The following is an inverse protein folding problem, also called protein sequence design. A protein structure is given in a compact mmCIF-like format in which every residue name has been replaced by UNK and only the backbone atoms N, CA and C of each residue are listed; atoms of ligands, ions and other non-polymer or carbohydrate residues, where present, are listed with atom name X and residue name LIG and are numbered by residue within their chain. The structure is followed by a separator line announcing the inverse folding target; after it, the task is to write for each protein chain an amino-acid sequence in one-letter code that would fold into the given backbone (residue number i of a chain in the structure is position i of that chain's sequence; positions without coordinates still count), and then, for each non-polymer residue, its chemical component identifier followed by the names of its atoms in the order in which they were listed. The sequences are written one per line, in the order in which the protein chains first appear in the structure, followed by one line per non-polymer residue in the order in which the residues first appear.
data_IF_540946734234
#
_entry.id   IF_540946734234
#
_cell.length_a   1.000
_cell.length_b   1.000
_cell.length_c   1.000
_cell.angle_alpha   90.00
_cell.angle_beta   90.00
_cell.angle_gamma   90.00
#
_symmetry.space_group_name_H-M   'P 1'
#
loop_
_entity.id
_entity.type
_entity.pdbx_description
1 polymer ?
#
# COMPACT_ATOMS: atom_id res chain seq x y z
N UNK A 1 -72.40 25.57 -27.49
CA UNK A 1 -72.33 23.97 -26.96
C UNK A 1 -71.44 23.66 -26.62
N UNK A 2 -71.02 23.34 -25.18
CA UNK A 2 -69.56 23.05 -24.97
C UNK A 2 -69.39 21.51 -24.44
N UNK A 3 -68.95 21.05 -25.03
CA UNK A 3 -68.23 19.83 -24.83
C UNK A 3 -67.11 19.51 -23.71
N UNK A 4 -67.75 19.40 -22.60
CA UNK A 4 -66.66 19.78 -21.44
C UNK A 4 -65.71 18.24 -21.32
N UNK A 5 -65.00 18.00 -21.49
CA UNK A 5 -64.05 17.21 -21.98
C UNK A 5 -64.06 16.75 -20.60
N UNK A 6 -64.17 15.36 -19.95
CA UNK A 6 -64.05 14.98 -18.26
C UNK A 6 -62.07 14.18 -18.49
N UNK A 7 -61.33 14.96 -17.51
CA UNK A 7 -60.12 14.58 -17.11
C UNK A 7 -60.58 13.26 -16.76
N UNK A 8 -60.08 11.87 -17.39
CA UNK A 8 -59.62 10.53 -17.25
C UNK A 8 -58.40 10.49 -16.57
N UNK A 9 -58.76 10.73 -14.89
CA UNK A 9 -57.41 10.84 -13.58
C UNK A 9 -57.42 8.70 -13.82
N UNK A 10 -56.75 8.55 -14.23
CA UNK A 10 -56.19 6.77 -14.27
C UNK A 10 -55.21 6.95 -13.27
N UNK A 11 -56.00 6.19 -12.02
CA UNK A 11 -55.07 6.07 -11.06
C UNK A 11 -53.95 5.20 -11.26
N UNK A 12 -52.63 5.07 -10.44
CA UNK A 12 -51.64 4.52 -10.56
C UNK A 12 -52.33 3.04 -9.94
N UNK A 13 -51.60 1.97 -10.93
CA UNK A 13 -52.05 0.44 -10.49
C UNK A 13 -51.23 -0.36 -9.70
N UNK A 14 -51.68 -1.20 -8.77
CA UNK A 14 -50.89 -2.07 -7.98
C UNK A 14 -49.60 -2.61 -8.55
N UNK A 15 -49.91 -2.93 -9.93
CA UNK A 15 -48.91 -3.60 -10.60
C UNK A 15 -47.88 -2.81 -11.14
N UNK A 16 -48.39 -1.40 -11.40
CA UNK A 16 -46.77 -0.51 -11.95
C UNK A 16 -46.57 0.26 -10.61
N UNK A 17 -46.76 0.33 -9.47
CA UNK A 17 -46.23 0.61 -8.65
C UNK A 17 -45.25 -0.49 -7.90
N UNK A 18 -45.50 -2.08 -7.79
CA UNK A 18 -44.98 -3.05 -7.85
C UNK A 18 -43.77 -3.24 -8.83
N UNK A 19 -43.75 -2.83 -9.94
CA UNK A 19 -43.11 -2.67 -10.97
C UNK A 19 -42.26 -1.37 -10.64
N UNK A 20 -42.40 -0.57 -10.22
CA UNK A 20 -41.36 0.63 -10.11
C UNK A 20 -40.42 0.20 -8.69
N UNK A 21 -40.92 -0.46 -8.11
CA UNK A 21 -40.30 -0.83 -6.39
C UNK A 21 -39.48 -1.97 -6.79
N UNK A 22 -39.78 -2.75 -7.62
CA UNK A 22 -38.60 -3.64 -8.15
C UNK A 22 -37.94 -2.96 -9.21
N UNK A 23 -38.05 -2.51 -9.87
CA UNK A 23 -36.91 -2.17 -10.60
C UNK A 23 -36.03 -1.00 -10.31
N UNK A 24 -36.38 -0.04 -8.96
CA UNK A 24 -35.74 0.53 -8.28
C UNK A 24 -34.83 -0.24 -7.06
N UNK A 25 -35.32 -1.08 -6.68
CA UNK A 25 -34.09 -2.35 -5.94
C UNK A 25 -33.90 -2.57 -6.44
N UNK A 26 -33.86 -2.92 -7.88
CA UNK A 26 -32.62 -3.88 -8.68
C UNK A 26 -31.24 -2.60 -8.67
N UNK A 27 -31.52 -1.75 -9.04
CA UNK A 27 -30.77 -0.62 -9.35
C UNK A 27 -29.98 -0.54 -8.08
N UNK A 28 -30.90 -0.40 -7.00
CA UNK A 28 -30.19 0.58 -5.64
C UNK A 28 -29.12 -1.04 -5.38
N UNK A 29 -29.46 -1.76 -5.37
CA UNK A 29 -28.66 -3.05 -5.44
C UNK A 29 -27.47 -2.95 -6.01
N UNK A 30 -27.74 -2.75 -7.47
CA UNK A 30 -26.45 -2.80 -8.22
C UNK A 30 -25.89 -1.98 -8.20
N UNK A 31 -26.31 -0.08 -7.49
CA UNK A 31 -25.33 0.92 -7.40
C UNK A 31 -24.49 0.32 -5.92
N UNK A 32 -25.25 -0.01 -5.48
CA UNK A 32 -24.31 -0.06 -3.70
C UNK A 32 -23.29 -1.44 -3.58
N UNK A 33 -23.68 -2.43 -4.56
CA UNK A 33 -22.56 -3.15 -4.91
C UNK A 33 -21.25 -2.22 -5.81
N UNK A 34 -21.57 -1.82 -6.41
CA UNK A 34 -20.20 -0.97 -7.28
C UNK A 34 -19.67 0.16 -6.38
N UNK A 35 -20.64 0.49 -5.05
CA UNK A 35 -19.89 1.07 -4.59
C UNK A 35 -18.98 0.74 -3.14
N UNK A 36 -19.55 -0.70 -2.67
CA UNK A 36 -18.60 -1.14 -1.63
C UNK A 36 -17.24 -1.46 -2.67
N UNK A 37 -17.47 -2.03 -3.78
CA UNK A 37 -16.60 -2.76 -4.38
C UNK A 37 -15.39 -1.46 -4.55
N UNK A 38 -15.91 -0.42 -5.06
CA UNK A 38 -15.11 1.07 -5.31
C UNK A 38 -14.19 1.28 -3.81
N UNK A 39 -15.28 1.33 -2.51
CA UNK A 39 -14.64 1.48 -1.50
C UNK A 39 -13.50 0.51 -1.25
N UNK A 40 -13.85 -1.03 -1.26
CA UNK A 40 -12.66 -1.98 -1.10
C UNK A 40 -11.70 -1.58 -1.96
N UNK A 41 -11.42 -1.34 -3.19
CA UNK A 41 -10.51 -1.10 -4.43
C UNK A 41 -9.16 0.31 -3.75
N UNK A 42 -10.51 1.25 -3.26
CA UNK A 42 -9.46 2.56 -2.87
C UNK A 42 -8.53 1.66 -1.65
N UNK A 43 -9.65 1.16 -0.43
CA UNK A 43 -8.21 0.67 0.49
C UNK A 43 -7.19 0.20 0.34
N UNK A 44 -7.52 -1.05 -0.92
CA UNK A 44 -6.52 -1.65 -0.86
C UNK A 44 -5.16 -0.94 -2.24
N UNK A 45 -5.98 -0.06 -2.67
CA UNK A 45 -4.76 1.13 -3.48
C UNK A 45 -3.82 1.74 -2.11
N UNK A 46 -4.40 2.31 -1.84
CA UNK A 46 -3.86 3.29 -0.68
C UNK A 46 -2.99 1.97 0.59
N UNK A 47 -3.30 1.53 0.85
CA UNK A 47 -2.70 0.73 1.29
C UNK A 47 -1.24 0.14 1.00
N UNK A 48 -1.20 -0.13 -0.52
CA UNK A 48 -0.27 -0.45 -1.62
C UNK A 48 0.45 0.71 -1.54
N UNK A 49 -0.10 1.37 -1.41
CA UNK A 49 1.29 3.02 -2.09
C UNK A 49 1.26 3.25 -0.74
N UNK A 50 0.99 3.55 0.10
CA UNK A 50 1.47 3.73 1.69
C UNK A 50 2.76 2.51 1.86
N UNK A 51 2.56 1.39 1.72
CA UNK A 51 4.12 0.56 1.69
C UNK A 51 4.78 0.96 0.57
N UNK A 52 4.63 1.59 -0.58
CA UNK A 52 5.39 1.88 -1.24
C UNK A 52 6.34 3.00 -1.21
N UNK A 53 5.59 4.19 -0.37
CA UNK A 53 6.18 5.32 0.02
C UNK A 53 7.10 5.07 0.99
N UNK A 54 6.96 4.26 1.80
CA UNK A 54 7.68 3.79 3.18
C UNK A 54 8.96 2.97 2.36
N UNK A 55 8.85 2.20 1.72
CA UNK A 55 10.20 1.67 1.02
C UNK A 55 10.93 2.92 0.31
N UNK A 56 10.10 3.15 -0.81
CA UNK A 56 10.96 4.48 -0.94
C UNK A 56 11.29 5.12 -0.42
N UNK A 57 11.05 5.69 0.69
CA UNK A 57 11.61 6.69 1.86
C UNK A 57 13.27 5.87 3.07
N UNK A 58 12.57 4.00 2.38
CA UNK A 58 14.08 4.03 3.36
C UNK A 58 15.16 3.68 2.38
N UNK A 59 15.06 3.46 0.72
CA UNK A 59 15.70 3.11 0.29
C UNK A 59 16.40 4.98 0.18
N UNK A 60 15.71 5.79 0.08
CA UNK A 60 16.33 7.13 -0.37
C UNK A 60 17.34 7.71 0.87
N UNK A 61 16.98 6.97 1.91
CA UNK A 61 17.58 7.33 3.02
C UNK A 61 19.01 6.08 3.39
N UNK A 62 19.11 5.14 2.62
CA UNK A 62 20.06 4.50 2.43
C UNK A 62 21.12 4.96 1.35
N UNK A 63 20.39 5.27 0.40
CA UNK A 63 21.12 5.94 -0.61
C UNK A 63 22.05 7.18 -0.02
N UNK A 64 20.88 7.86 0.26
CA UNK A 64 21.69 9.49 1.10
C UNK A 64 23.02 8.88 2.13
N UNK A 65 23.20 8.05 3.18
CA UNK A 65 23.68 7.88 3.75
C UNK A 65 24.48 7.23 3.31
N UNK A 66 24.47 5.94 2.37
CA UNK A 66 25.97 5.33 1.51
C UNK A 66 26.43 6.34 0.71
N UNK A 67 26.10 7.63 0.46
CA UNK A 67 26.86 8.77 -0.26
C UNK A 67 27.54 9.35 0.65
N UNK A 68 27.51 9.07 1.78
CA UNK A 68 28.38 10.31 2.75
C UNK A 68 29.32 9.42 3.86
N UNK A 69 28.66 8.30 4.13
CA UNK A 69 29.46 7.26 4.93
C UNK A 69 30.01 6.31 4.60
N UNK A 70 31.53 6.08 4.97
CA UNK A 70 32.22 4.67 4.57
C UNK A 70 31.67 3.44 4.91
N UNK A 71 30.72 3.34 6.07
CA UNK A 71 30.28 1.89 6.64
C UNK A 71 28.76 2.32 6.97
N UNK A 72 27.74 1.17 6.91
CA UNK A 72 26.53 1.33 7.12
C UNK A 72 26.23 -0.02 7.75
N UNK A 73 25.74 -0.07 8.91
CA UNK A 73 25.26 -1.14 9.64
C UNK A 73 23.28 -1.20 9.68
N UNK A 74 23.17 -2.50 9.17
CA UNK A 74 21.45 -2.74 8.99
C UNK A 74 21.19 -3.94 9.53
N UNK A 75 20.31 -3.74 10.57
CA UNK A 75 19.85 -4.61 11.63
C UNK A 75 18.37 -4.68 11.50
N UNK A 76 17.95 -6.33 11.31
CA UNK A 76 16.58 -6.47 11.23
C UNK A 76 16.21 -7.05 12.63
N UNK A 77 15.25 -6.83 13.13
CA UNK A 77 14.90 -7.26 14.71
C UNK A 77 14.41 -9.06 14.41
N UNK A 78 14.32 -9.65 15.08
CA UNK A 78 13.99 -11.17 15.74
C UNK A 78 12.15 -11.30 14.95
N UNK A 79 11.56 -10.31 15.21
CA UNK A 79 10.31 -10.14 15.05
C UNK A 79 10.14 -9.78 12.93
N UNK A 80 11.51 -9.44 12.62
CA UNK A 80 10.97 -8.64 11.23
C UNK A 80 10.32 -7.95 11.28
N UNK A 81 10.04 -7.15 12.56
CA UNK A 81 8.79 -5.64 12.61
C UNK A 81 9.79 -4.41 12.70
N UNK A 82 11.52 -4.51 12.82
CA UNK A 82 12.07 -3.28 12.96
C UNK A 82 13.49 -3.44 12.32
N UNK A 83 13.06 -2.04 11.44
CA UNK A 83 14.89 -2.62 10.36
C UNK A 83 15.21 -1.05 10.79
N UNK A 84 16.67 -1.23 11.34
CA UNK A 84 17.67 -0.13 12.06
C UNK A 84 18.19 0.27 10.49
N UNK A 85 18.81 1.12 10.29
CA UNK A 85 20.38 1.52 9.62
C UNK A 85 21.10 2.68 10.63
N UNK A 86 22.42 1.89 11.09
CA UNK A 86 23.25 2.75 12.15
C UNK A 86 24.25 2.95 10.73
N UNK A 87 24.64 4.28 10.74
CA UNK A 87 25.94 4.85 10.46
C UNK A 87 26.09 6.03 11.13
N UNK A 88 27.76 5.58 11.68
CA UNK A 88 28.51 6.36 13.10
C UNK A 88 27.56 6.47 13.86
N UNK A 89 27.09 7.73 14.12
CA UNK A 89 26.46 8.22 15.35
C UNK A 89 24.72 8.32 15.07
N UNK A 90 24.97 8.23 14.07
CA UNK A 90 22.84 8.49 13.60
C UNK A 90 22.48 6.78 13.40
N UNK A 91 20.88 7.05 14.16
CA UNK A 91 20.82 5.70 13.86
C UNK A 91 19.02 6.02 13.39
N UNK A 92 18.76 5.35 12.33
CA UNK A 92 17.03 5.12 12.12
C UNK A 92 16.29 4.00 12.12
N UNK A 93 15.70 4.14 12.72
CA UNK A 93 14.56 3.06 12.89
C UNK A 93 13.14 3.19 12.06
N UNK A 94 12.69 2.29 11.51
CA UNK A 94 11.51 1.76 11.17
C UNK A 94 10.52 0.67 11.37
N UNK A 95 9.66 1.10 11.73
CA UNK A 95 9.05 -0.11 13.08
C UNK A 95 7.03 -0.56 12.34
N UNK A 96 6.92 0.19 11.52
CA UNK A 96 5.17 0.15 11.25
C UNK A 96 5.18 -1.33 10.29
N UNK A 97 5.95 -1.83 9.49
CA UNK A 97 5.30 -3.08 8.85
C UNK A 97 6.84 -3.88 9.11
N UNK A 98 6.31 -5.10 8.41
CA UNK A 98 7.60 -6.57 8.24
C UNK A 98 8.40 -5.68 7.04
N UNK A 99 9.62 -6.34 7.74
CA UNK A 99 10.36 -6.02 5.93
C UNK A 99 11.37 -7.30 6.33
N UNK A 100 11.87 -7.42 5.11
CA UNK A 100 13.10 -8.17 4.35
C UNK A 100 13.74 -7.75 3.38
N UNK A 101 15.24 -7.84 3.66
CA UNK A 101 15.98 -7.13 2.73
C UNK A 101 17.20 -8.12 2.13
N UNK A 102 17.48 -7.87 1.09
CA UNK A 102 18.63 -8.96 0.22
C UNK A 102 19.81 -7.95 0.23
N UNK A 103 20.81 -8.68 0.71
CA UNK A 103 22.47 -7.85 0.26
C UNK A 103 22.80 -8.58 -0.77
N UNK A 104 23.23 -7.92 -1.81
CA UNK A 104 24.20 -8.36 -2.68
C UNK A 104 23.64 -10.25 -3.13
N UNK A 105 21.86 -10.43 -3.24
CA UNK A 105 21.50 -11.10 -3.45
C UNK A 105 21.42 -12.10 -2.17
N UNK A 106 22.04 -11.84 -0.77
CA UNK A 106 21.72 -12.87 0.09
C UNK A 106 20.78 -12.31 1.18
N UNK A 107 19.33 -13.07 1.47
CA UNK A 107 19.04 -12.41 2.40
C UNK A 107 19.08 -12.64 4.00
N UNK A 108 18.93 -11.16 4.36
CA UNK A 108 19.20 -11.22 6.03
C UNK A 108 18.45 -11.71 6.53
N UNK A 109 18.81 -12.69 7.40
CA UNK A 109 17.37 -13.23 8.47
C UNK A 109 17.33 -12.57 9.53
N UNK A 110 15.77 -12.62 10.35
CA UNK A 110 15.77 -11.60 11.48
C UNK A 110 16.51 -12.10 12.26
N UNK A 111 16.77 -11.23 13.44
CA UNK A 111 17.95 -11.21 14.34
C UNK A 111 19.13 -10.39 14.08
N UNK A 112 19.65 -10.64 12.46
CA UNK A 112 20.83 -10.88 12.42
C UNK A 112 21.16 -9.01 12.11
N UNK A 113 22.55 -9.05 11.68
CA UNK A 113 22.98 -7.29 11.37
C UNK A 113 23.90 -7.72 10.72
N UNK A 114 24.22 -6.73 9.57
CA UNK A 114 25.51 -6.88 8.61
C UNK A 114 25.90 -5.28 8.65
N UNK A 115 27.22 -5.34 8.53
CA UNK A 115 28.04 -3.87 8.11
C UNK A 115 28.60 -4.17 6.94
N UNK A 116 28.31 -2.64 6.02
CA UNK A 116 28.26 -2.65 4.70
C UNK A 116 29.56 -1.60 4.51
N UNK A 117 30.18 -1.82 3.66
CA UNK A 117 31.79 -1.10 2.76
C UNK A 117 31.24 -0.50 1.75
N UNK A 118 30.71 1.07 1.37
CA UNK A 118 29.92 1.50 0.65
C UNK A 118 30.75 1.99 -0.40
N UNK A 119 31.96 1.96 -0.57
CA UNK A 119 33.36 2.06 -1.53
C UNK A 119 33.20 1.28 -2.64
N UNK A 120 32.12 0.25 -2.56
CA UNK A 120 31.50 -0.63 -4.15
C UNK A 120 30.08 -0.51 -4.12
N UNK A 121 29.80 -0.90 -5.24
CA UNK A 121 27.92 -0.89 -5.42
C UNK A 121 27.70 -2.07 -5.06
N UNK A 122 26.60 -2.02 -4.11
CA UNK A 122 26.43 -3.10 -3.17
C UNK A 122 24.14 -2.61 -3.82
N UNK A 123 23.60 -3.58 -3.82
CA UNK A 123 22.73 -4.32 -4.43
C UNK A 123 21.89 -4.49 -3.58
N UNK A 124 21.37 -4.06 -3.15
CA UNK A 124 20.09 -4.05 -2.29
C UNK A 124 18.42 -4.42 -2.63
N UNK A 125 17.50 -5.33 -2.08
CA UNK A 125 16.30 -5.96 -2.72
C UNK A 125 16.07 -5.55 -1.16
N UNK A 126 14.93 -4.72 -1.01
CA UNK A 126 13.62 -4.49 -0.05
C UNK A 126 12.64 -4.77 -0.30
N UNK A 127 11.61 -5.77 0.48
CA UNK A 127 10.52 -5.99 0.95
C UNK A 127 9.73 -5.48 1.88
N UNK A 128 8.77 -4.70 2.18
CA UNK A 128 8.03 -4.28 2.91
C UNK A 128 6.62 -4.51 2.92
N UNK A 129 6.19 -5.26 3.74
CA UNK A 129 4.43 -5.87 3.70
C UNK A 129 3.49 -5.25 5.27
N UNK A 130 2.92 -5.24 4.65
CA UNK A 130 1.91 -4.83 5.80
C UNK A 130 1.42 -5.25 6.75
N UNK A 131 1.58 -4.84 7.63
CA UNK A 131 1.36 -5.11 9.56
C UNK A 131 0.10 -5.69 9.94
N UNK A 132 -1.26 -4.74 9.07
CA UNK A 132 -2.53 -5.26 9.32
C UNK A 132 -3.24 -6.00 8.43
N UNK A 133 -3.17 -5.87 6.89
CA UNK A 133 -3.73 -6.44 6.36
C UNK A 133 -3.31 -7.52 5.40
N UNK A 134 -3.31 -8.46 5.31
CA UNK A 134 -2.60 -9.74 5.79
C UNK A 134 -1.90 -10.09 4.51
N UNK A 135 -2.09 -9.65 3.81
CA UNK A 135 -1.70 -10.14 2.02
C UNK A 135 -0.68 -8.47 1.06
N UNK A 136 -0.74 -7.79 2.00
CA UNK A 136 -0.26 -6.81 0.92
C UNK A 136 1.59 -6.55 1.14
N UNK A 137 2.08 -6.31 -0.27
CA UNK A 137 3.55 -6.11 0.01
C UNK A 137 4.04 -5.33 -1.18
N UNK A 138 4.87 -4.92 -1.22
CA UNK A 138 5.65 -3.96 -1.98
C UNK A 138 7.45 -4.44 -2.20
N UNK A 139 7.65 -4.55 -3.42
CA UNK A 139 9.11 -4.90 -3.28
C UNK A 139 9.74 -4.20 -4.43
N UNK A 140 10.82 -3.39 -3.50
CA UNK A 140 11.63 -1.88 -4.51
C UNK A 140 13.21 -2.67 -4.72
N UNK A 141 13.99 -2.27 -5.39
CA UNK A 141 15.77 -2.31 -5.58
C UNK A 141 16.17 -1.02 -6.04
N UNK A 142 17.26 -1.47 -4.95
CA UNK A 142 18.38 -0.42 -5.73
C UNK A 142 19.69 -0.75 -5.41
N UNK A 143 21.00 0.22 -6.01
CA UNK A 143 22.13 -0.03 -5.49
C UNK A 143 22.85 1.21 -4.70
N UNK A 144 23.45 0.51 -3.72
CA UNK A 144 23.83 1.75 -2.85
C UNK A 144 25.18 2.27 -3.37
N UNK A 145 25.75 3.58 -4.05
CA UNK A 145 27.38 3.10 -4.54
C UNK A 145 27.18 4.54 -3.58
N UNK A 146 28.96 5.14 -3.62
CA UNK A 146 29.30 6.13 -2.83
C UNK A 146 29.71 7.65 -4.72
N UNK A 147 29.32 8.48 -4.51
CA UNK A 147 29.48 9.25 -5.72
C UNK A 147 30.50 9.77 -5.35
N UNK A 148 31.57 10.08 -5.97
CA UNK A 148 33.27 10.40 -6.05
C UNK A 148 32.91 12.01 -5.86
#
# INVERSE_FOLDING_TARGET
MKRKQWNEQKGVTLIELLAAITLTTIVIAIAFSALFSAIKIYKDNQAQARLQQEADIILSHLNQISEKQNEITIRLSPDSRTLTIAANDDTYTYDQNYYEISINSNQLQPGDSVTLKTNTPIPILLYVKDRNLSNQQVKVSTTLERIH
#
